data_IF_905341996117
#
_entry.id   IF_905341996117
#
_cell.length_a   1.000
_cell.length_b   1.000
_cell.length_c   1.000
_cell.angle_alpha   90.00
_cell.angle_beta   90.00
_cell.angle_gamma   90.00
#
_symmetry.space_group_name_H-M   'P 1'
#
loop_
_entity.id
_entity.type
_entity.pdbx_description
1 polymer ?
#
# COMPACT_ATOMS: atom_id res chain seq x y z
N UNK A 1 -0.48 21.11 2.58
CA UNK A 1 -0.43 20.91 4.15
C UNK A 1 0.04 20.07 4.11
N UNK A 2 1.19 19.71 4.85
CA UNK A 2 2.31 18.46 5.10
C UNK A 2 1.82 17.48 6.92
N UNK A 3 1.57 16.53 6.77
CA UNK A 3 1.31 15.98 8.00
C UNK A 3 1.57 15.08 8.37
N UNK A 4 2.35 14.53 9.26
CA UNK A 4 3.41 13.73 9.54
C UNK A 4 2.92 13.01 10.85
N UNK A 5 2.60 10.77 10.15
CA UNK A 5 1.82 10.76 11.76
C UNK A 5 3.47 9.41 12.34
N UNK A 6 3.25 8.77 13.84
CA UNK A 6 4.25 8.23 14.06
C UNK A 6 2.99 7.34 14.75
N UNK A 7 3.43 5.96 14.67
CA UNK A 7 2.83 4.36 15.56
C UNK A 7 3.81 3.69 16.21
N UNK A 8 3.67 3.44 16.89
CA UNK A 8 5.07 1.72 17.16
C UNK A 8 3.59 0.99 17.89
N UNK A 9 4.63 -0.14 17.80
CA UNK A 9 3.47 -1.51 18.24
C UNK A 9 4.64 -2.54 18.63
N UNK A 10 4.51 -3.60 18.92
CA UNK A 10 4.99 -5.14 19.16
C UNK A 10 6.06 -5.58 18.09
N UNK A 11 5.54 -5.25 16.78
CA UNK A 11 6.04 -6.31 15.95
C UNK A 11 7.23 -5.80 15.52
N UNK A 12 8.12 -6.68 15.44
CA UNK A 12 9.77 -6.34 14.93
C UNK A 12 9.70 -5.77 13.46
N UNK A 13 10.38 -5.00 13.29
CA UNK A 13 10.91 -4.15 11.98
C UNK A 13 10.82 -4.67 10.88
N UNK A 14 11.24 -5.59 11.05
CA UNK A 14 11.21 -6.85 9.18
C UNK A 14 9.76 -6.98 9.45
N UNK A 15 9.00 -7.18 10.04
CA UNK A 15 7.76 -8.00 10.53
C UNK A 15 6.61 -6.63 9.73
N UNK A 16 6.77 -5.86 10.25
CA UNK A 16 6.17 -4.55 10.10
C UNK A 16 6.40 -3.83 9.13
N UNK A 17 7.78 -4.09 8.34
CA UNK A 17 8.00 -3.38 6.93
C UNK A 17 7.30 -4.77 5.62
N UNK A 18 7.74 -6.06 5.91
CA UNK A 18 6.87 -6.89 4.94
C UNK A 18 5.52 -7.03 4.80
N UNK A 19 4.90 -5.94 5.60
CA UNK A 19 3.69 -5.83 5.45
C UNK A 19 3.10 -4.46 4.64
N UNK A 20 4.10 -3.69 4.06
CA UNK A 20 3.90 -2.27 3.35
C UNK A 20 4.73 -2.99 2.23
N UNK A 21 6.13 -4.03 2.20
CA UNK A 21 6.42 -4.04 1.19
C UNK A 21 5.90 -5.51 -0.10
N UNK A 22 5.00 -5.91 0.49
CA UNK A 22 4.38 -7.15 0.22
C UNK A 22 3.12 -6.30 -0.34
N UNK A 23 2.69 -6.40 -1.57
CA UNK A 23 1.15 -5.13 -2.28
C UNK A 23 0.17 -6.00 -2.00
N UNK A 24 0.39 -7.71 -1.59
CA UNK A 24 -1.03 -8.55 -1.23
C UNK A 24 -1.24 -7.97 0.02
N UNK A 25 -0.66 -7.80 1.11
CA UNK A 25 -0.44 -7.23 2.55
C UNK A 25 -1.35 -6.19 3.04
N UNK A 26 -1.39 -5.02 1.48
CA UNK A 26 -2.24 -4.19 2.01
C UNK A 26 -3.38 -4.03 2.48
N UNK A 27 -4.36 -5.20 1.86
CA UNK A 27 -5.74 -5.26 2.28
C UNK A 27 -5.94 -5.55 4.01
N UNK A 28 -4.86 -6.07 4.76
CA UNK A 28 -4.60 -6.23 5.87
C UNK A 28 -4.37 -5.35 7.13
N UNK A 29 -3.65 -4.24 6.37
CA UNK A 29 -3.94 -2.95 7.77
C UNK A 29 -4.31 -1.79 7.53
N UNK A 30 -4.81 -1.98 6.25
CA UNK A 30 -5.98 -0.91 6.08
C UNK A 30 -6.97 -1.21 5.11
N UNK A 31 -8.29 -1.32 5.83
CA UNK A 31 -9.66 -1.56 5.25
C UNK A 31 -10.48 -1.29 4.24
N UNK A 32 -9.36 0.23 4.06
CA UNK A 32 -10.50 0.81 2.72
C UNK A 32 -9.87 0.51 1.40
N UNK A 33 -8.72 -0.78 1.67
CA UNK A 33 -7.68 -1.19 0.24
C UNK A 33 -8.45 -2.67 0.19
N UNK A 34 -8.89 -2.70 -0.70
CA UNK A 34 -9.46 -4.00 -1.85
C UNK A 34 -8.59 -4.67 -2.37
N UNK A 35 -7.09 -4.40 -2.78
CA UNK A 35 -6.09 -5.00 -4.01
C UNK A 35 -5.40 -3.42 -4.14
N UNK A 36 -4.09 -4.22 -4.79
CA UNK A 36 -3.09 -3.32 -6.10
C UNK A 36 -3.51 -3.99 -6.83
N UNK A 37 -2.99 -3.30 -8.08
CA UNK A 37 -3.01 -3.54 -9.63
C UNK A 37 -1.45 -2.94 -10.15
N UNK A 38 -0.86 -3.89 -10.32
CA UNK A 38 1.00 -3.34 -11.17
C UNK A 38 1.28 -4.34 -12.12
N UNK A 39 1.70 -3.51 -12.97
CA UNK A 39 2.42 -4.40 -13.94
C UNK A 39 3.81 -5.23 -13.65
N UNK A 40 3.84 -6.29 -12.69
CA UNK A 40 5.02 -6.65 -12.47
C UNK A 40 4.56 -7.30 -11.07
N UNK A 41 5.98 -7.29 -10.31
CA UNK A 41 6.04 -8.46 -9.22
C UNK A 41 5.23 -7.56 -8.21
N UNK A 42 4.75 -8.17 -7.10
CA UNK A 42 3.30 -7.67 -6.03
C UNK A 42 4.40 -6.74 -5.45
N UNK A 43 5.55 -6.74 -5.17
CA UNK A 43 6.70 -5.96 -4.24
C UNK A 43 7.19 -4.73 -4.15
N UNK A 44 6.88 -3.78 -3.37
CA UNK A 44 7.40 -2.32 -4.07
C UNK A 44 8.73 -2.43 -4.05
N UNK A 45 8.95 -1.23 -4.99
CA UNK A 45 10.51 -1.44 -5.77
C UNK A 45 10.39 0.16 -6.41
N UNK A 46 11.48 1.04 -5.87
CA UNK A 46 11.38 2.25 -6.13
C UNK A 46 11.62 2.26 -8.34
N UNK A 47 10.72 3.52 -8.38
CA UNK A 47 9.69 3.54 -9.45
C UNK A 47 8.59 2.83 -9.96
N UNK A 48 8.55 1.75 -9.00
CA UNK A 48 6.97 0.97 -9.53
C UNK A 48 5.78 1.37 -9.57
N UNK A 49 5.01 1.62 -10.34
CA UNK A 49 3.38 2.36 -10.90
C UNK A 49 2.39 1.58 -10.69
N UNK A 50 1.10 1.86 -10.29
CA UNK A 50 -0.48 1.16 -10.59
C UNK A 50 -1.26 1.97 -9.71
N UNK A 51 -2.08 1.11 -9.50
CA UNK A 51 -3.11 1.81 -8.96
C UNK A 51 -3.94 0.64 -8.14
N UNK A 52 -3.93 1.60 -6.67
CA UNK A 52 -4.35 1.34 -5.31
C UNK A 52 -5.72 1.50 -5.52
N UNK A 53 -6.92 -0.10 -5.33
CA UNK A 53 -8.00 -0.23 -5.90
C UNK A 53 -8.89 -0.18 -3.92
N UNK A 54 -9.89 0.74 -4.51
CA UNK A 54 -10.62 1.20 -2.88
C UNK A 54 -11.78 -0.07 -2.75
N UNK A 55 -12.11 -0.23 -1.56
CA UNK A 55 -13.48 -1.33 -1.39
C UNK A 55 -14.65 -0.81 -2.19
N UNK A 56 -15.67 -1.62 -3.12
CA UNK A 56 -16.58 -1.80 -3.90
C UNK A 56 -18.11 -0.91 -2.56
N UNK A 57 -18.35 0.38 -2.96
CA UNK A 57 -19.47 0.46 -2.50
C UNK A 57 -20.75 0.40 -3.45
N UNK A 58 -21.92 0.22 -2.98
CA UNK A 58 -23.46 0.02 -3.55
C UNK A 58 -24.22 1.49 -4.35
N UNK A 59 -23.66 1.28 -5.38
CA UNK A 59 -24.15 2.36 -5.90
C UNK A 59 -22.89 3.67 -6.67
N UNK A 60 -21.59 3.25 -5.87
CA UNK A 60 -20.92 3.98 -6.71
C UNK A 60 -19.77 3.43 -7.25
N UNK A 61 -18.89 4.04 -8.39
CA UNK A 61 -17.80 3.13 -9.13
C UNK A 61 -16.88 2.84 -8.40
N UNK A 62 -15.85 2.04 -8.20
CA UNK A 62 -14.96 1.59 -7.52
C UNK A 62 -13.81 2.64 -7.74
N UNK A 63 -13.47 3.09 -6.54
CA UNK A 63 -12.46 3.84 -6.35
C UNK A 63 -10.77 3.38 -6.89
N UNK A 64 -10.53 3.92 -7.72
CA UNK A 64 -9.00 3.48 -8.02
C UNK A 64 -7.98 5.00 -8.15
N UNK A 65 -6.77 4.93 -7.42
CA UNK A 65 -5.61 5.92 -7.46
C UNK A 65 -4.93 5.75 -7.73
N UNK A 66 -3.92 6.11 -8.66
CA UNK A 66 -2.50 5.89 -9.63
C UNK A 66 -1.73 6.24 -8.48
N UNK A 67 -0.74 5.73 -8.19
CA UNK A 67 0.82 5.81 -7.67
C UNK A 67 1.82 5.10 -8.51
N UNK A 68 3.07 6.44 -7.74
CA UNK A 68 4.17 5.98 -8.51
C UNK A 68 5.15 5.84 -6.81
N UNK A 69 6.10 4.93 -6.87
CA UNK A 69 7.47 5.08 -5.79
C UNK A 69 8.53 5.70 -6.10
N UNK A 70 8.60 6.80 -5.15
CA UNK A 70 9.26 7.69 -6.09
C UNK A 70 10.87 7.54 -4.97
N UNK A 71 10.23 6.94 -4.12
CA UNK A 71 11.88 6.33 -3.27
C UNK A 71 11.16 5.54 -2.14
N UNK A 72 12.26 4.51 -1.96
CA UNK A 72 12.56 3.61 -1.20
C UNK A 72 13.82 2.89 -0.27
N UNK A 73 13.71 3.03 0.28
CA UNK A 73 14.41 2.13 1.59
C UNK A 73 14.35 0.77 2.32
N UNK A 74 15.42 -0.13 2.23
CA UNK A 74 14.91 -1.15 2.71
C UNK A 74 15.70 -1.42 4.14
N UNK A 75 15.04 -2.12 5.45
CA UNK A 75 15.32 -2.03 6.43
C UNK A 75 16.66 -2.45 7.06
#
# INVERSE_FOLDING_TARGET
>A
MRIVLRASGPAPVATAWERYADLTAWPTWSPQISGVDVAGPLRLRRGLSGRVLGLPVLGHPVLAVDFVVEDLDEP
#
